data_IF_416529462603
#
_entry.id   IF_416529462603
#
_cell.length_a   1.000
_cell.length_b   1.000
_cell.length_c   1.000
_cell.angle_alpha   90.00
_cell.angle_beta   90.00
_cell.angle_gamma   90.00
#
_symmetry.space_group_name_H-M   'P 1'
#
loop_
_entity.id
_entity.type
_entity.pdbx_description
1 polymer ?
#
# COMPACT_ATOMS: atom_id res chain seq x y z
N UNK A 1 26.43 -13.58 14.27
CA UNK A 1 25.88 -13.53 13.25
C UNK A 1 25.55 -12.79 11.83
N UNK A 2 25.98 -12.79 11.05
CA UNK A 2 26.22 -11.74 10.06
C UNK A 2 24.24 -12.11 9.41
N UNK A 3 23.26 -10.93 10.06
CA UNK A 3 22.02 -11.42 9.33
C UNK A 3 22.16 -11.68 7.63
N UNK A 4 21.26 -12.36 6.74
CA UNK A 4 21.52 -12.26 5.37
C UNK A 4 20.20 -10.80 5.07
N UNK A 5 21.43 -9.93 4.34
CA UNK A 5 20.31 -8.53 4.55
C UNK A 5 19.36 -8.64 3.59
N UNK A 6 19.07 -9.73 2.31
CA UNK A 6 18.00 -9.91 1.87
C UNK A 6 16.78 -10.48 2.83
N UNK A 7 17.06 -10.92 3.76
CA UNK A 7 15.97 -12.10 4.25
C UNK A 7 15.69 -10.75 5.80
N UNK A 8 16.41 -9.83 5.66
CA UNK A 8 15.97 -8.47 6.70
C UNK A 8 15.08 -7.36 5.54
N UNK A 9 15.34 -7.35 4.53
CA UNK A 9 14.34 -6.65 3.66
C UNK A 9 13.29 -7.52 3.32
N UNK A 10 13.39 -8.13 3.42
CA UNK A 10 12.16 -9.60 2.98
C UNK A 10 11.08 -9.16 4.16
N UNK A 11 11.36 -9.02 5.20
CA UNK A 11 11.13 -9.52 6.59
C UNK A 11 10.22 -7.65 6.76
N UNK A 12 11.27 -6.59 6.60
CA UNK A 12 10.67 -5.45 6.46
C UNK A 12 9.46 -5.22 5.56
N UNK A 13 9.64 -5.40 4.42
CA UNK A 13 8.83 -5.36 2.99
C UNK A 13 7.51 -6.29 3.56
N UNK A 14 7.23 -7.44 4.21
CA UNK A 14 6.44 -7.89 4.38
C UNK A 14 5.37 -7.13 5.98
N UNK A 15 6.51 -6.67 7.08
CA UNK A 15 6.18 -5.95 7.85
C UNK A 15 4.84 -4.99 7.26
N UNK A 16 5.60 -4.24 6.30
CA UNK A 16 5.29 -2.68 5.49
C UNK A 16 4.28 -3.12 4.73
N UNK A 17 4.09 -4.21 4.16
CA UNK A 17 2.16 -4.24 3.50
C UNK A 17 1.24 -4.88 4.26
N UNK A 18 1.68 -5.58 5.65
CA UNK A 18 0.87 -6.09 6.39
C UNK A 18 0.28 -4.73 7.33
N UNK A 19 1.57 -3.46 7.31
CA UNK A 19 0.75 -2.42 7.77
C UNK A 19 -0.28 -1.85 7.12
N UNK A 20 0.11 -1.64 5.57
CA UNK A 20 -0.52 -1.07 4.67
C UNK A 20 -2.04 -2.26 4.84
N UNK A 21 -2.12 -3.15 4.75
CA UNK A 21 -3.33 -3.60 4.36
C UNK A 21 -4.11 -3.46 5.40
N UNK A 22 -3.70 -3.90 7.20
CA UNK A 22 -4.38 -3.74 8.21
C UNK A 22 -4.85 -1.91 8.28
N UNK A 23 -3.91 -0.99 7.92
CA UNK A 23 -4.87 0.31 7.74
C UNK A 23 -5.58 0.68 7.04
N UNK A 24 -5.47 0.05 5.76
CA UNK A 24 -6.58 0.41 4.84
C UNK A 24 -8.11 -0.45 5.12
N UNK A 25 -7.99 -1.78 5.83
CA UNK A 25 -9.02 -2.35 6.78
C UNK A 25 -9.55 -1.41 7.66
N UNK A 26 -9.05 -0.87 8.54
CA UNK A 26 -9.23 0.05 9.40
C UNK A 26 -10.04 1.08 8.75
N UNK A 27 -10.18 2.04 7.45
CA UNK A 27 -11.07 2.86 6.97
C UNK A 27 -11.66 2.29 6.09
N UNK A 28 -12.69 0.97 6.09
CA UNK A 28 -13.79 0.21 5.95
C UNK A 28 -14.93 0.55 6.88
N UNK A 29 -14.54 0.95 7.75
CA UNK A 29 -15.88 0.74 8.67
C UNK A 29 -16.48 2.16 8.68
N UNK A 30 -15.46 3.73 8.70
CA UNK A 30 -15.55 4.78 8.33
C UNK A 30 -16.19 5.35 6.52
N UNK A 31 -15.78 4.34 5.93
CA UNK A 31 -16.34 4.58 4.26
C UNK A 31 -17.92 3.63 4.79
N UNK A 32 -18.23 2.58 4.94
CA UNK A 32 -19.70 2.44 5.14
C UNK A 32 -20.20 2.81 5.81
N UNK A 33 -20.13 3.87 6.90
CA UNK A 33 -20.97 4.75 7.51
C UNK A 33 -20.94 5.93 6.75
N UNK A 34 -19.99 6.45 6.05
CA UNK A 34 -19.55 7.77 4.60
C UNK A 34 -20.83 7.24 3.82
N UNK A 35 -21.11 6.43 3.20
CA UNK A 35 -22.00 6.04 2.71
C UNK A 35 -23.53 6.25 2.82
N UNK A 36 -23.78 5.17 3.84
CA UNK A 36 -25.28 5.13 4.95
C UNK A 36 -25.46 6.77 4.52
N UNK A 37 -24.63 7.72 5.07
CA UNK A 37 -24.29 9.14 5.68
C UNK A 37 -25.32 10.06 3.91
N UNK A 38 -24.51 9.69 3.17
CA UNK A 38 -24.90 10.12 1.73
C UNK A 38 -26.06 9.79 1.05
N UNK A 39 -26.02 8.32 1.48
CA UNK A 39 -27.27 7.52 1.00
C UNK A 39 -28.58 8.36 1.21
N UNK A 40 -28.61 8.73 2.41
CA UNK A 40 -29.95 9.28 3.79
C UNK A 40 -29.73 11.27 3.15
N UNK A 41 -28.77 11.43 2.78
CA UNK A 41 -28.93 12.63 2.41
C UNK A 41 -27.47 13.07 1.27
N UNK A 42 -27.71 12.55 0.15
CA UNK A 42 -26.89 13.35 -1.20
C UNK A 42 -25.89 14.40 -1.57
N UNK A 43 -26.93 15.49 -1.02
CA UNK A 43 -26.49 16.83 -0.94
C UNK A 43 -25.61 17.83 0.21
N UNK A 44 -25.40 16.54 1.25
CA UNK A 44 -24.19 17.13 2.37
C UNK A 44 -23.44 17.27 2.17
N UNK A 45 -22.74 16.52 0.47
CA UNK A 45 -20.93 17.08 0.23
C UNK A 45 -21.38 18.16 -0.13
N UNK A 46 -22.44 19.15 -0.72
CA UNK A 46 -22.36 20.32 -1.87
C UNK A 46 -22.61 20.93 -0.54
N UNK A 47 -23.23 20.60 0.50
CA UNK A 47 -23.29 21.77 1.83
C UNK A 47 -22.02 22.72 2.21
N UNK A 48 -22.32 24.12 2.43
CA UNK A 48 -21.46 24.90 2.90
C UNK A 48 -20.85 24.25 4.60
N UNK A 49 -22.10 24.09 4.82
CA UNK A 49 -21.26 23.45 6.07
C UNK A 49 -21.79 21.73 6.61
N UNK A 50 -20.81 20.56 6.07
CA UNK A 50 -21.08 19.23 6.31
C UNK A 50 -21.55 18.67 7.66
N UNK A 51 -22.07 18.32 7.71
CA UNK A 51 -21.95 17.29 8.75
C UNK A 51 -21.48 17.04 9.61
N UNK A 52 -21.20 17.11 11.32
CA UNK A 52 -20.24 16.67 11.81
C UNK A 52 -20.01 15.23 11.86
N UNK A 53 -20.70 14.25 11.95
CA UNK A 53 -20.60 12.90 11.21
C UNK A 53 -20.17 12.59 9.73
N UNK A 54 -20.49 13.43 8.96
CA UNK A 54 -19.68 13.28 7.63
C UNK A 54 -18.17 13.66 8.12
N UNK A 55 -17.89 14.94 8.30
CA UNK A 55 -16.58 15.56 8.60
C UNK A 55 -15.39 14.34 9.03
N UNK A 56 -15.88 13.72 10.07
CA UNK A 56 -15.48 12.75 10.93
C UNK A 56 -15.03 11.55 10.01
N UNK A 57 -15.93 10.82 9.11
CA UNK A 57 -15.85 10.44 8.50
C UNK A 57 -14.57 10.13 7.10
N UNK A 58 -14.87 11.75 6.61
CA UNK A 58 -13.63 12.01 5.69
C UNK A 58 -12.54 11.94 6.13
N UNK A 59 -12.53 12.60 7.43
CA UNK A 59 -11.47 12.98 8.23
C UNK A 59 -10.26 11.68 8.62
N UNK A 60 -11.27 10.22 9.47
CA UNK A 60 -10.44 8.98 9.52
C UNK A 60 -10.45 8.44 8.03
N UNK A 61 -10.62 8.50 6.82
CA UNK A 61 -10.47 8.14 5.35
C UNK A 61 -9.04 8.84 5.67
N UNK A 62 -8.66 10.32 5.50
CA UNK A 62 -7.78 11.18 5.36
C UNK A 62 -6.46 10.12 6.49
N UNK A 63 -6.88 10.63 6.88
CA UNK A 63 -6.12 9.65 8.37
C UNK A 63 -5.57 8.39 7.69
N UNK A 64 -5.96 7.35 7.14
CA UNK A 64 -6.15 6.36 6.37
C UNK A 64 -5.03 6.03 5.50
N UNK A 65 -5.04 7.31 4.67
CA UNK A 65 -4.00 7.88 3.41
C UNK A 65 -2.99 8.17 4.03
N UNK A 66 -2.86 8.72 4.81
CA UNK A 66 -1.74 9.70 6.01
C UNK A 66 -0.88 8.55 6.04
N UNK A 67 -1.35 7.61 6.80
CA UNK A 67 -0.84 6.41 7.20
C UNK A 67 -0.20 5.62 6.34
N UNK A 68 -1.27 5.25 5.05
CA UNK A 68 -0.59 4.32 4.10
C UNK A 68 0.89 4.60 3.47
N UNK A 69 0.85 6.36 3.14
CA UNK A 69 1.29 7.09 2.91
C UNK A 69 2.72 6.86 3.42
N UNK A 70 2.91 6.65 4.92
CA UNK A 70 4.13 6.56 5.73
C UNK A 70 4.48 4.96 5.85
N UNK A 71 3.75 4.05 4.99
CA UNK A 71 4.00 2.97 4.76
C UNK A 71 4.91 2.81 3.30
N UNK A 72 4.53 3.29 2.44
CA UNK A 72 4.54 3.53 1.08
C UNK A 72 6.23 3.79 1.13
N UNK A 73 6.18 5.08 1.86
CA UNK A 73 7.32 6.36 1.99
C UNK A 73 8.76 5.29 2.78
N UNK A 74 8.14 4.48 3.49
CA UNK A 74 9.49 3.04 4.48
C UNK A 74 9.54 2.38 3.39
N UNK A 75 8.71 1.85 2.13
CA UNK A 75 9.11 1.19 1.27
C UNK A 75 10.17 0.99 0.59
N UNK A 76 9.72 2.58 -0.03
CA UNK A 76 10.60 3.30 -1.09
C UNK A 76 11.85 3.62 -0.13
N UNK A 77 12.41 4.04 1.05
CA UNK A 77 13.35 4.05 1.55
C UNK A 77 14.09 2.83 1.72
N UNK A 78 13.55 1.71 1.61
CA UNK A 78 14.07 0.17 1.92
C UNK A 78 14.87 0.45 0.87
N UNK A 79 14.19 0.12 -0.72
CA UNK A 79 14.91 0.20 -1.70
C UNK A 79 16.12 0.83 -2.15
N UNK A 80 16.18 2.06 -1.58
CA UNK A 80 17.19 2.99 -1.82
C UNK A 80 18.59 2.23 -1.00
N UNK A 81 18.31 1.92 0.62
CA UNK A 81 19.12 1.29 1.14
C UNK A 81 19.94 0.35 0.68
N UNK A 82 18.88 -0.58 -0.24
CA UNK A 82 19.29 -1.82 -1.23
C UNK A 82 20.40 -1.43 -1.94
N UNK A 83 19.94 -0.60 -3.15
CA UNK A 83 20.63 0.15 -4.64
C UNK A 83 22.01 0.49 -3.81
N UNK A 84 22.14 1.01 -2.41
CA UNK A 84 23.35 1.87 -1.76
C UNK A 84 24.16 0.30 -1.33
N UNK A 85 23.62 -0.80 -0.80
CA UNK A 85 23.74 -1.78 -0.32
C UNK A 85 24.71 -2.62 -1.88
N UNK A 86 24.20 -2.96 -2.89
CA UNK A 86 23.81 -3.42 -3.88
C UNK A 86 25.30 -2.76 -4.77
N UNK A 87 25.66 -1.33 -4.75
CA UNK A 87 26.75 -0.67 -5.53
C UNK A 87 27.63 -0.63 -4.38
N UNK A 88 27.85 -0.86 -3.64
CA UNK A 88 29.61 -1.46 -2.98
C UNK A 88 30.14 -2.57 -4.11
N UNK A 89 31.48 -2.26 -4.01
CA UNK A 89 32.13 -3.40 -4.28
C UNK A 89 32.16 -4.78 -3.71
N UNK A 90 31.91 -5.45 -4.03
CA UNK A 90 31.48 -7.42 -3.70
C UNK A 90 32.60 -7.76 -2.86
N UNK A 91 32.29 -7.60 -1.95
CA UNK A 91 33.19 -8.27 -0.49
C UNK A 91 32.75 -10.26 -0.63
N UNK A 92 34.02 -10.53 -1.63
CA UNK A 92 33.68 -12.42 -2.10
C UNK A 92 32.94 -12.84 -1.03
N UNK A 93 31.42 -13.49 -1.48
CA UNK A 93 31.09 -14.82 -0.34
C UNK A 93 29.75 -15.40 -0.19
N UNK A 94 29.03 -14.01 -1.18
CA UNK A 94 27.51 -14.72 -1.20
C UNK A 94 27.40 -15.71 -2.21
N UNK A 95 27.36 -16.35 -2.87
CA UNK A 95 27.24 -17.85 -3.62
C UNK A 95 26.06 -18.11 -3.81
N UNK A 96 25.31 -17.79 -4.83
CA UNK A 96 23.92 -18.61 -5.02
C UNK A 96 22.97 -17.49 -5.40
N UNK A 97 22.47 -16.56 -4.70
CA UNK A 97 22.15 -15.42 -5.15
C UNK A 97 21.74 -14.28 -5.91
N UNK A 98 21.14 -14.34 -6.91
CA UNK A 98 21.37 -13.07 -7.26
C UNK A 98 20.58 -11.90 -6.87
N UNK A 99 21.29 -11.07 -5.99
CA UNK A 99 20.37 -10.11 -5.22
C UNK A 99 19.62 -9.15 -5.59
N UNK A 100 20.20 -9.11 -7.19
CA UNK A 100 19.25 -7.47 -8.09
C UNK A 100 17.87 -8.33 -8.66
N UNK A 101 17.88 -9.71 -8.86
CA UNK A 101 16.83 -10.30 -9.50
C UNK A 101 15.39 -10.39 -8.10
N UNK A 102 15.94 -10.43 -6.93
CA UNK A 102 14.93 -10.88 -5.81
C UNK A 102 14.57 -9.08 -5.57
N UNK A 103 15.37 -7.74 -5.83
CA UNK A 103 15.29 -6.87 -5.61
C UNK A 103 14.04 -6.43 -6.80
N UNK A 104 14.10 -6.61 -8.29
CA UNK A 104 13.48 -6.27 -9.21
C UNK A 104 12.30 -6.48 -8.61
N UNK A 105 11.71 -8.05 -7.84
CA UNK A 105 10.29 -8.52 -7.70
C UNK A 105 9.63 -7.30 -6.60
N UNK A 106 10.62 -7.17 -5.54
CA UNK A 106 10.07 -6.72 -4.19
C UNK A 106 9.99 -5.28 -4.74
N UNK A 107 10.67 -4.41 -6.02
CA UNK A 107 10.72 -3.29 -6.08
C UNK A 107 9.42 -2.67 -6.85
N UNK A 108 9.06 -3.76 -8.02
CA UNK A 108 7.42 -4.20 -8.61
C UNK A 108 6.66 -3.95 -7.58
N UNK A 109 6.69 -4.76 -6.86
CA UNK A 109 5.63 -4.99 -5.40
C UNK A 109 5.47 -3.76 -4.43
N UNK A 110 6.44 -3.17 -4.11
CA UNK A 110 6.38 -1.67 -3.40
C UNK A 110 5.71 0.02 -4.60
N UNK A 111 5.94 -0.51 -6.69
CA UNK A 111 5.63 0.43 -6.82
C UNK A 111 4.14 0.01 -6.98
N UNK A 112 3.74 -1.14 -6.83
CA UNK A 112 2.06 -1.39 -6.82
C UNK A 112 1.57 -0.70 -5.71
N UNK A 113 1.91 -1.21 -4.17
CA UNK A 113 1.61 -0.14 -3.21
C UNK A 113 1.55 0.98 -3.77
N UNK A 114 2.50 1.89 -4.25
CA UNK A 114 1.96 3.66 -4.76
C UNK A 114 1.31 3.82 -5.62
N UNK A 115 0.92 2.86 -6.36
CA UNK A 115 -0.06 3.32 -7.47
C UNK A 115 -1.61 3.17 -6.65
N UNK A 116 -1.51 2.00 -5.68
CA UNK A 116 -2.57 1.78 -5.16
C UNK A 116 -3.18 2.84 -4.12
N UNK A 117 -1.83 3.72 -3.56
CA UNK A 117 -2.30 4.82 -2.60
C UNK A 117 -2.91 5.70 -3.52
N UNK A 118 -1.93 6.14 -4.48
CA UNK A 118 -2.71 7.26 -5.79
C UNK A 118 -3.96 6.71 -6.04
N UNK A 119 -4.40 6.03 -6.21
CA UNK A 119 -6.02 5.95 -6.88
C UNK A 119 -6.68 5.82 -6.16
N UNK A 120 -6.65 5.77 -4.53
CA UNK A 120 -7.53 5.91 -3.78
C UNK A 120 -7.14 7.95 -3.23
N UNK A 121 -6.24 8.72 -2.92
CA UNK A 121 -6.42 9.92 -2.78
C UNK A 121 -7.06 10.21 -4.18
N UNK A 122 -7.05 9.50 -5.42
CA UNK A 122 -7.94 10.12 -6.69
C UNK A 122 -9.06 9.96 -6.27
N UNK A 123 -9.64 8.67 -5.79
CA UNK A 123 -11.21 8.30 -5.70
C UNK A 123 -11.51 9.25 -4.58
N UNK A 124 -10.62 9.53 -3.33
CA UNK A 124 -11.26 10.78 -2.19
C UNK A 124 -11.55 11.90 -2.96
N UNK A 125 -10.45 12.42 -3.78
CA UNK A 125 -10.60 13.45 -4.63
C UNK A 125 -11.79 13.49 -5.35
N UNK A 126 -12.00 12.31 -6.39
CA UNK A 126 -13.00 12.58 -7.22
C UNK A 126 -14.43 12.55 -6.53
N UNK A 127 -14.51 11.95 -5.17
CA UNK A 127 -16.21 11.92 -4.66
C UNK A 127 -16.02 13.43 -3.97
N UNK A 128 -14.59 13.78 -3.05
CA UNK A 128 -15.62 15.37 -2.62
C UNK A 128 -15.28 16.47 -4.03
N UNK A 129 -14.90 16.12 -5.02
CA UNK A 129 -15.27 16.94 -6.10
C UNK A 129 -16.71 16.46 -6.95
N UNK A 130 -17.44 15.36 -6.48
CA UNK A 130 -18.24 15.12 -7.02
C UNK A 130 -18.55 14.33 -8.44
N UNK A 131 -17.44 14.31 -8.82
CA UNK A 131 -17.05 13.63 -10.13
C UNK A 131 -17.50 11.85 -9.80
N UNK A 132 -17.64 11.38 -8.88
CA UNK A 132 -18.09 9.84 -8.42
C UNK A 132 -19.33 9.61 -7.53
N UNK A 133 -20.07 8.99 -7.67
CA UNK A 133 -20.89 8.76 -6.54
C UNK A 133 -20.33 8.18 -5.34
N UNK A 134 -21.00 8.10 -4.38
CA UNK A 134 -20.76 7.14 -2.96
C UNK A 134 -20.74 5.49 -3.38
N UNK A 135 -21.48 5.21 -3.82
CA UNK A 135 -21.12 3.82 -4.03
C UNK A 135 -20.45 3.51 -5.15
N UNK A 136 -19.63 4.21 -6.16
CA UNK A 136 -18.84 4.08 -6.91
C UNK A 136 -17.74 4.25 -6.04
N UNK A 137 -17.57 5.30 -5.47
CA UNK A 137 -16.35 5.55 -4.80
C UNK A 137 -15.53 4.36 -3.55
N UNK A 138 -16.51 3.80 -2.75
CA UNK A 138 -16.74 2.58 -2.10
C UNK A 138 -16.34 1.04 -2.65
N UNK A 139 -16.96 1.56 -3.92
CA UNK A 139 -16.19 0.00 -4.97
C UNK A 139 -14.83 0.24 -5.22
N UNK A 140 -14.47 1.55 -5.68
CA UNK A 140 -12.85 1.69 -5.84
C UNK A 140 -12.12 1.62 -4.82
N UNK A 141 -12.75 2.33 -3.50
CA UNK A 141 -12.11 2.23 -2.23
C UNK A 141 -11.69 1.23 -1.69
N UNK A 142 -12.64 -0.11 -1.80
CA UNK A 142 -12.97 -1.71 -1.13
C UNK A 142 -11.89 -2.64 -1.66
N UNK A 143 -11.57 -2.32 -2.65
CA UNK A 143 -10.79 -2.96 -3.51
C UNK A 143 -8.99 -3.18 -3.57
N UNK A 144 -8.95 -4.30 -3.15
CA UNK A 144 -7.05 -4.39 -3.00
C UNK A 144 -6.83 -5.25 -4.04
N UNK A 145 -7.63 -5.60 -5.03
CA UNK A 145 -6.68 -6.54 -6.17
C UNK A 145 -5.35 -6.42 -7.01
N UNK A 146 -4.91 -5.35 -7.00
CA UNK A 146 -3.93 -5.45 -7.64
C UNK A 146 -2.49 -5.59 -7.04
N UNK A 147 -2.90 -5.20 -5.41
CA UNK A 147 -1.72 -5.50 -4.84
C UNK A 147 -1.83 -6.55 -4.01
N UNK A 148 -3.10 -7.52 -4.15
CA UNK A 148 -3.22 -8.75 -3.45
C UNK A 148 -2.44 -9.91 -4.11
N UNK A 149 -2.87 -9.30 -5.78
CA UNK A 149 -2.11 -10.16 -7.06
C UNK A 149 -0.45 -10.17 -7.29
N UNK A 150 -0.17 -8.41 -7.04
CA UNK A 150 1.12 -8.55 -7.16
C UNK A 150 1.98 -8.94 -5.83
N UNK A 151 1.72 -9.16 -4.72
CA UNK A 151 2.25 -9.57 -3.41
C UNK A 151 1.90 -11.32 -3.89
N UNK A 152 1.20 -11.80 -4.07
CA UNK A 152 1.22 -13.53 -4.01
C UNK A 152 1.99 -13.70 -5.26
N UNK A 153 2.41 -13.03 -6.21
CA UNK A 153 3.37 -13.43 -7.66
C UNK A 153 4.57 -13.14 -6.89
N UNK A 154 4.88 -11.87 -6.54
CA UNK A 154 6.52 -11.85 -5.24
C UNK A 154 6.38 -12.46 -4.46
N UNK A 155 5.73 -13.07 -3.97
CA UNK A 155 5.86 -14.32 -2.84
C UNK A 155 6.49 -15.65 -3.50
N UNK A 156 5.72 -15.87 -4.86
CA UNK A 156 6.13 -17.12 -5.41
C UNK A 156 7.43 -17.36 -5.73
N UNK A 157 7.01 -15.78 -6.82
CA UNK A 157 9.06 -15.79 -7.48
C UNK A 157 9.77 -15.98 -6.16
N UNK A 158 9.99 -14.85 -5.14
CA UNK A 158 10.65 -15.34 -3.97
C UNK A 158 10.86 -16.62 -2.83
N UNK A 159 9.96 -17.67 -3.39
CA UNK A 159 9.79 -18.78 -2.78
C UNK A 159 10.60 -19.56 -3.97
N UNK A 160 10.40 -19.69 -5.03
CA UNK A 160 11.33 -20.08 -6.01
C UNK A 160 12.51 -20.06 -5.89
N UNK A 161 13.05 -18.67 -5.70
CA UNK A 161 14.60 -18.07 -5.95
C UNK A 161 15.19 -18.84 -4.39
N UNK A 162 14.25 -18.84 -3.17
CA UNK A 162 14.63 -19.53 -2.06
C UNK A 162 14.88 -20.99 -1.74
N UNK A 163 14.10 -21.73 -2.84
CA UNK A 163 14.10 -23.13 -2.95
C UNK A 163 14.96 -23.56 -3.86
N UNK A 164 15.22 -22.93 -4.93
CA UNK A 164 16.43 -23.31 -5.73
C UNK A 164 18.10 -23.48 -5.07
N UNK A 165 17.73 -22.88 -3.82
CA UNK A 165 19.36 -23.26 -3.21
C UNK A 165 19.05 -24.49 -2.39
N UNK A 166 18.12 -25.50 -1.52
CA UNK A 166 18.07 -26.09 -1.00
C UNK A 166 18.59 -27.59 -1.68
#
# INVERSE_FOLDING_TARGET
MASNPVLELMTSADELARAFDATHSQTLGPLQTLVELLGVAPDSLESDEPTPALETCLSALRDGLDRMEACVSQMMQLLYHVDVFLAQPKVQGVSGMDPQEALGHVSELFHTYQSELFTRREALGDLTCLEIGPQDFAQKWSSMAEVQRGRKQTMDDLADLLAGLG
#
